data_IF_415597867068
#
_entry.id   IF_415597867068
#
_cell.length_a   1.000
_cell.length_b   1.000
_cell.length_c   1.000
_cell.angle_alpha   90.00
_cell.angle_beta   90.00
_cell.angle_gamma   90.00
#
_symmetry.space_group_name_H-M   'P 1'
#
loop_
_entity.id
_entity.type
_entity.pdbx_description
1 polymer ?
#
# COMPACT_ATOMS: atom_id res chain seq x y z
N UNK A 1 7.92 15.41 -28.66
CA UNK A 1 7.43 14.26 -29.09
C UNK A 1 5.90 14.79 -28.45
N UNK A 2 4.80 14.35 -29.53
CA UNK A 2 3.35 14.35 -29.06
C UNK A 2 2.84 13.23 -27.92
N UNK A 3 2.51 13.85 -26.80
CA UNK A 3 2.38 13.10 -25.67
C UNK A 3 0.66 13.07 -26.02
N UNK A 4 -0.23 12.66 -27.33
CA UNK A 4 -1.34 12.62 -27.25
C UNK A 4 -1.60 10.93 -26.38
N UNK A 5 -1.92 11.49 -24.83
CA UNK A 5 -2.21 9.81 -24.24
C UNK A 5 -3.54 9.64 -25.78
N UNK A 6 -2.81 8.32 -25.87
CA UNK A 6 -4.00 7.12 -26.77
C UNK A 6 -5.02 6.92 -26.21
N UNK A 7 -6.14 7.93 -26.47
CA UNK A 7 -7.64 8.08 -25.88
C UNK A 7 -7.87 6.44 -26.28
N UNK A 8 -7.72 5.67 -27.67
CA UNK A 8 -7.82 4.86 -27.61
C UNK A 8 -7.33 3.40 -27.30
N UNK A 9 -6.30 3.06 -26.58
CA UNK A 9 -5.51 2.37 -26.15
C UNK A 9 -6.23 2.58 -24.29
N UNK A 10 -6.58 3.83 -24.01
CA UNK A 10 -7.06 4.28 -22.45
C UNK A 10 -8.33 3.51 -22.49
N UNK A 11 -9.75 3.92 -23.67
CA UNK A 11 -10.17 3.32 -23.84
C UNK A 11 -10.80 2.08 -23.46
N UNK A 12 -9.77 1.59 -24.42
CA UNK A 12 -9.67 -0.34 -24.77
C UNK A 12 -8.92 -0.57 -23.32
N UNK A 13 -8.11 -0.39 -22.88
CA UNK A 13 -7.72 -0.80 -21.31
C UNK A 13 -8.80 -0.48 -20.06
N UNK A 14 -9.77 0.44 -19.74
CA UNK A 14 -11.32 0.40 -18.88
C UNK A 14 -11.88 0.07 -19.84
N UNK A 15 -12.29 -0.90 -20.89
CA UNK A 15 -13.14 -1.52 -21.58
C UNK A 15 -12.39 -3.25 -20.88
N UNK A 16 -11.53 -3.43 -21.08
CA UNK A 16 -10.83 -4.50 -20.35
C UNK A 16 -10.93 -4.36 -18.57
N UNK A 17 -10.83 -3.63 -18.24
CA UNK A 17 -10.92 -3.29 -16.76
C UNK A 17 -12.29 -3.51 -16.32
N UNK A 18 -13.02 -3.02 -17.22
CA UNK A 18 -14.49 -3.08 -16.55
C UNK A 18 -15.23 -4.41 -16.84
N UNK A 19 -14.65 -5.12 -17.77
CA UNK A 19 -14.70 -6.82 -17.66
C UNK A 19 -14.04 -7.64 -16.92
N UNK A 20 -12.93 -7.12 -16.71
CA UNK A 20 -12.53 -7.92 -15.45
C UNK A 20 -13.69 -8.50 -14.05
N UNK A 21 -13.41 -9.48 -13.68
CA UNK A 21 -14.53 -10.14 -13.16
C UNK A 21 -14.38 -9.36 -11.16
N UNK A 22 -15.64 -8.89 -11.00
CA UNK A 22 -15.35 -8.15 -9.42
C UNK A 22 -15.32 -8.62 -8.16
N UNK A 23 -14.99 -10.14 -8.75
CA UNK A 23 -14.83 -11.39 -7.72
C UNK A 23 -13.40 -11.21 -6.71
N UNK A 24 -13.50 -11.01 -5.94
CA UNK A 24 -12.17 -11.26 -5.10
C UNK A 24 -11.28 -12.38 -5.41
N UNK A 25 -11.07 -12.91 -6.38
CA UNK A 25 -10.34 -14.03 -6.79
C UNK A 25 -8.74 -14.15 -7.75
N UNK A 26 -7.92 -15.42 -7.10
CA UNK A 26 -7.09 -15.38 -8.16
C UNK A 26 -6.41 -14.82 -9.37
N UNK A 27 -7.78 -15.18 -9.73
CA UNK A 27 -7.96 -15.49 -11.35
C UNK A 27 -8.16 -13.95 -12.00
N UNK A 28 -9.17 -13.28 -11.18
CA UNK A 28 -9.02 -12.04 -11.32
C UNK A 28 -8.01 -11.13 -11.15
N UNK A 29 -7.45 -11.71 -9.97
CA UNK A 29 -6.14 -11.03 -9.89
C UNK A 29 -5.19 -10.82 -10.92
N UNK A 30 -5.23 -12.05 -11.35
CA UNK A 30 -3.97 -12.43 -12.29
C UNK A 30 -4.52 -11.62 -13.64
N UNK A 31 -5.92 -11.44 -13.93
CA UNK A 31 -6.46 -10.85 -15.20
C UNK A 31 -5.91 -9.27 -15.01
N UNK A 32 -6.17 -8.66 -13.96
CA UNK A 32 -5.85 -7.27 -13.95
C UNK A 32 -4.63 -7.05 -14.32
N UNK A 33 -3.65 -7.71 -13.47
CA UNK A 33 -2.27 -7.68 -13.50
C UNK A 33 -1.75 -7.10 -15.10
N UNK A 34 -1.91 -8.36 -15.51
CA UNK A 34 -2.22 -8.72 -17.01
C UNK A 34 -2.09 -7.47 -18.19
N UNK A 35 -3.04 -7.36 -17.93
CA UNK A 35 -3.79 -6.30 -18.37
C UNK A 35 -2.75 -4.93 -17.78
N UNK A 36 -2.63 -5.16 -16.65
CA UNK A 36 -2.05 -3.24 -16.65
C UNK A 36 -0.34 -3.55 -17.14
N UNK A 37 0.35 -5.07 -17.35
CA UNK A 37 1.57 -4.74 -17.68
C UNK A 37 1.45 -4.65 -19.43
N UNK A 38 0.40 -4.16 -20.15
CA UNK A 38 0.22 -3.85 -21.37
C UNK A 38 -0.01 -2.32 -21.20
N UNK A 39 -0.33 -1.41 -20.73
CA UNK A 39 -0.51 -0.37 -20.74
C UNK A 39 0.55 0.58 -19.92
N UNK A 40 1.21 1.61 -20.39
CA UNK A 40 1.49 2.83 -19.66
C UNK A 40 1.04 3.44 -18.98
N UNK A 41 0.52 4.31 -18.09
CA UNK A 41 -0.67 5.28 -17.85
C UNK A 41 0.44 5.90 -16.60
N UNK A 42 0.41 7.27 -16.87
CA UNK A 42 0.34 7.98 -15.51
C UNK A 42 -0.28 7.54 -14.30
N UNK A 43 0.56 7.64 -13.24
CA UNK A 43 0.29 7.39 -12.04
C UNK A 43 1.06 8.33 -10.50
N UNK A 44 0.04 8.92 -10.16
CA UNK A 44 -0.07 10.13 -9.20
C UNK A 44 1.15 9.24 -8.14
N UNK A 45 2.30 10.32 -8.04
CA UNK A 45 3.33 9.74 -7.13
C UNK A 45 3.51 11.06 -6.20
N UNK A 46 4.11 10.36 -4.81
CA UNK A 46 4.28 11.65 -3.99
C UNK A 46 6.02 11.20 -3.61
N UNK A 47 6.31 12.22 -2.96
CA UNK A 47 8.10 11.90 -2.57
C UNK A 47 8.09 12.13 -1.31
N UNK A 48 8.65 11.15 -0.82
CA UNK A 48 9.06 11.60 0.84
C UNK A 48 10.25 11.54 0.93
N UNK A 49 11.09 12.97 1.50
CA UNK A 49 12.37 13.35 0.91
C UNK A 49 13.71 12.47 2.14
N UNK A 50 14.27 12.57 1.82
CA UNK A 50 15.23 12.13 2.71
C UNK A 50 15.56 11.95 4.06
N UNK A 51 15.75 11.74 5.52
CA UNK A 51 15.45 11.90 6.44
C UNK A 51 13.86 11.72 7.39
N UNK A 52 12.94 11.03 6.13
CA UNK A 52 11.92 11.02 6.34
C UNK A 52 12.37 9.95 7.53
N UNK A 53 10.89 9.62 8.55
CA UNK A 53 10.88 9.04 9.43
C UNK A 53 9.67 8.00 9.28
N UNK A 54 10.31 6.61 9.38
CA UNK A 54 8.87 5.62 8.77
C UNK A 54 8.54 4.58 10.09
N UNK A 55 7.87 4.27 10.53
CA UNK A 55 7.29 3.46 11.74
C UNK A 55 6.97 2.37 11.88
N UNK A 56 7.06 1.22 12.25
CA UNK A 56 6.10 -0.08 12.08
C UNK A 56 6.11 -0.56 13.15
N UNK A 57 5.42 -1.24 13.24
CA UNK A 57 4.70 -1.92 14.89
C UNK A 57 4.46 -3.21 14.39
N UNK A 58 4.65 -4.54 15.17
CA UNK A 58 4.39 -5.61 15.20
C UNK A 58 4.09 -6.02 15.99
N UNK A 59 2.60 -6.81 16.64
CA UNK A 59 2.38 -7.25 17.68
C UNK A 59 2.65 -9.06 18.07
N UNK A 60 3.24 -9.01 19.41
CA UNK A 60 3.75 -10.86 19.52
C UNK A 60 2.63 -11.46 19.89
N UNK A 61 2.82 -13.20 19.47
CA UNK A 61 1.46 -13.68 19.86
C UNK A 61 2.11 -14.28 21.23
N UNK A 62 1.66 -14.77 21.66
CA UNK A 62 1.67 -15.69 23.25
C UNK A 62 2.69 -16.99 23.08
N UNK A 63 3.86 -16.70 23.73
CA UNK A 63 4.76 -17.76 23.56
C UNK A 63 5.86 -17.11 22.61
N UNK A 64 5.97 -16.12 21.82
CA UNK A 64 6.95 -15.54 21.00
C UNK A 64 7.71 -14.85 21.89
N UNK A 65 9.25 -15.58 21.27
CA UNK A 65 9.87 -14.27 21.76
C UNK A 65 10.25 -12.59 21.00
N UNK A 66 10.79 -11.23 21.79
CA UNK A 66 10.65 -10.44 21.92
C UNK A 66 11.64 -10.00 20.26
N UNK A 67 11.54 -9.30 19.65
CA UNK A 67 12.63 -8.71 18.45
C UNK A 67 13.54 -8.12 19.18
N UNK A 68 14.71 -8.91 18.85
CA UNK A 68 16.04 -8.51 19.53
C UNK A 68 16.67 -7.54 18.76
N UNK A 69 16.37 -7.24 17.95
CA UNK A 69 16.91 -6.49 16.53
C UNK A 69 16.36 -6.05 15.36
N UNK A 70 17.01 -4.97 14.75
CA UNK A 70 15.87 -4.23 13.30
C UNK A 70 15.42 -5.40 12.00
N UNK A 71 16.68 -6.25 12.44
CA UNK A 71 17.08 -6.68 11.24
C UNK A 71 15.38 -8.23 11.55
N UNK A 72 15.29 -8.24 12.40
CA UNK A 72 13.65 -9.36 12.83
C UNK A 72 12.48 -8.37 12.73
N UNK A 73 12.75 -7.23 13.15
CA UNK A 73 11.30 -6.36 12.98
C UNK A 73 11.48 -5.81 11.46
N UNK A 74 12.39 -6.33 10.82
CA UNK A 74 12.10 -5.69 9.43
C UNK A 74 11.08 -6.65 8.16
N UNK A 75 11.00 -6.53 7.10
CA UNK A 75 10.32 -7.22 6.10
C UNK A 75 10.72 -8.69 6.05
N UNK A 76 9.60 -9.38 6.20
CA UNK A 76 9.81 -10.82 6.13
C UNK A 76 10.84 -11.56 5.07
N UNK A 77 11.57 -12.19 5.57
CA UNK A 77 12.63 -13.46 5.02
C UNK A 77 12.24 -14.27 4.35
N UNK A 78 10.95 -15.12 5.21
CA UNK A 78 10.04 -16.16 4.95
C UNK A 78 9.00 -16.18 4.25
N UNK A 79 9.49 -16.05 3.21
CA UNK A 79 8.57 -15.86 1.64
C UNK A 79 7.90 -16.75 1.18
N UNK A 80 7.78 -18.18 1.70
CA UNK A 80 7.11 -18.93 1.33
C UNK A 80 6.15 -19.22 2.20
N UNK A 81 6.03 -18.77 3.77
CA UNK A 81 4.90 -18.43 4.95
C UNK A 81 4.50 -17.46 4.22
N UNK A 82 3.78 -16.49 3.00
CA UNK A 82 3.16 -15.41 2.45
C UNK A 82 2.64 -16.16 1.64
N UNK A 83 1.31 -16.42 2.27
CA UNK A 83 0.14 -17.69 1.95
C UNK A 83 -0.89 -16.87 1.08
N UNK A 84 -1.08 -16.09 1.44
CA UNK A 84 -2.55 -14.71 1.22
C UNK A 84 -2.24 -13.50 0.56
N UNK A 85 -2.99 -13.10 0.04
CA UNK A 85 -2.72 -11.46 -0.43
C UNK A 85 -2.94 -10.96 0.89
N UNK A 86 -2.33 -10.00 1.23
CA UNK A 86 -2.14 -8.60 1.55
C UNK A 86 -2.46 -7.52 0.67
N UNK A 87 -2.89 -6.38 1.40
CA UNK A 87 -3.56 -4.84 0.91
C UNK A 87 -2.47 -4.57 -0.11
N UNK A 88 -1.02 -4.69 -0.44
CA UNK A 88 -0.31 -4.18 -1.01
C UNK A 88 0.58 -5.28 -1.85
N UNK A 89 0.43 -6.68 -1.34
CA UNK A 89 0.89 -8.41 -1.71
C UNK A 89 0.77 -9.27 -1.76
N UNK A 90 1.20 -9.46 -3.09
CA UNK A 90 0.92 -11.11 -3.76
C UNK A 90 1.38 -12.41 -2.31
N UNK A 91 0.65 -13.72 -2.61
CA UNK A 91 1.38 -14.45 -1.84
C UNK A 91 2.86 -14.61 -2.78
N UNK A 92 4.14 -14.81 -1.73
CA UNK A 92 5.27 -14.95 -1.61
C UNK A 92 6.11 -13.73 -2.08
N UNK A 93 5.12 -13.05 -2.12
CA UNK A 93 5.99 -11.17 -2.04
C UNK A 93 6.21 -10.74 -0.57
N UNK A 94 7.29 -10.61 -0.01
CA UNK A 94 7.60 -9.66 0.67
C UNK A 94 7.77 -8.41 0.81
N UNK A 95 6.79 -7.21 1.74
CA UNK A 95 7.12 -6.34 1.85
C UNK A 95 6.65 -5.85 2.93
N UNK A 96 8.07 -4.54 2.88
CA UNK A 96 7.64 -3.57 4.29
C UNK A 96 6.77 -2.89 4.71
N UNK A 97 6.17 -2.73 5.20
CA UNK A 97 4.62 -2.18 5.60
C UNK A 97 5.31 -1.41 6.76
N UNK A 98 4.32 0.21 6.55
CA UNK A 98 5.30 1.11 7.62
C UNK A 98 4.24 2.25 7.68
N UNK A 99 4.11 2.98 8.35
CA UNK A 99 3.61 4.29 8.58
C UNK A 99 4.54 5.56 8.84
N UNK A 100 4.14 6.94 8.74
CA UNK A 100 4.73 7.76 8.79
C UNK A 100 5.07 8.26 10.14
N UNK A 101 3.93 7.98 11.09
CA UNK A 101 4.12 8.00 12.44
C UNK A 101 3.27 7.19 13.51
N UNK A 102 3.67 6.69 14.65
CA UNK A 102 3.52 5.77 15.51
C UNK A 102 1.90 5.56 16.11
N UNK A 103 1.41 6.95 16.16
CA UNK A 103 -0.66 7.37 16.32
C UNK A 103 -1.07 6.12 15.24
N UNK A 104 -0.45 6.25 13.97
CA UNK A 104 -1.22 5.20 12.71
C UNK A 104 -0.44 4.15 12.72
N UNK A 105 0.93 3.62 12.90
CA UNK A 105 1.12 2.35 13.16
C UNK A 105 0.66 1.27 13.81
N UNK A 106 0.41 2.13 15.05
CA UNK A 106 -0.07 0.82 16.58
C UNK A 106 -1.42 0.51 16.09
N UNK A 107 -2.34 1.31 15.82
CA UNK A 107 -3.78 1.39 15.85
C UNK A 107 -4.24 -0.13 14.61
N UNK A 108 -2.88 0.48 13.31
CA UNK A 108 -2.75 -0.30 12.21
C UNK A 108 -2.90 -2.35 12.56
N UNK A 109 -1.81 -2.36 13.81
CA UNK A 109 -0.96 -3.73 13.81
C UNK A 109 -2.07 -4.11 15.27
N UNK A 110 -2.77 -3.22 16.40
CA UNK A 110 -3.66 -3.78 17.21
C UNK A 110 -4.40 -4.91 17.15
N UNK A 111 -4.52 -6.21 17.37
CA UNK A 111 -5.60 -7.13 17.72
C UNK A 111 -6.55 -6.40 18.50
N UNK A 112 -6.37 -5.75 20.04
CA UNK A 112 -7.52 -5.15 20.67
C UNK A 112 -8.41 -3.71 20.15
N UNK A 113 -7.50 -3.28 19.36
CA UNK A 113 -8.70 -1.71 18.45
C UNK A 113 -8.75 -2.67 17.03
N UNK A 114 -8.42 -3.62 16.46
CA UNK A 114 -9.15 -4.25 15.18
C UNK A 114 -10.25 -4.79 15.44
N UNK A 115 -10.09 -5.95 16.17
CA UNK A 115 -10.96 -7.23 16.17
C UNK A 115 -11.30 -7.32 17.78
N UNK A 116 -10.42 -7.32 18.57
CA UNK A 116 -11.07 -8.24 19.77
C UNK A 116 -11.07 -7.12 21.14
N UNK A 117 -12.67 -7.23 21.50
CA UNK A 117 -12.74 -5.97 22.76
C UNK A 117 -12.46 -7.46 24.08
N UNK A 118 -11.98 -8.36 24.01
CA UNK A 118 -11.89 -9.21 25.03
C UNK A 118 -10.48 -9.65 25.35
N UNK A 119 -9.88 -9.61 24.54
CA UNK A 119 -7.83 -9.45 24.53
C UNK A 119 -7.82 -8.22 26.09
N UNK A 120 -7.19 -8.23 27.20
CA UNK A 120 -7.25 -7.60 28.08
C UNK A 120 -5.66 -6.96 27.71
N UNK A 121 -4.52 -7.75 27.22
CA UNK A 121 -3.57 -6.69 26.87
C UNK A 121 -2.94 -7.80 25.50
N UNK A 122 -1.74 -6.83 24.79
CA UNK A 122 -1.05 -7.40 23.94
C UNK A 122 0.40 -6.53 24.16
N UNK A 123 1.65 -7.37 23.18
CA UNK A 123 3.19 -6.65 23.47
C UNK A 123 3.14 -6.85 22.17
N UNK A 124 3.73 -5.25 21.73
CA UNK A 124 4.23 -4.82 20.67
C UNK A 124 5.61 -4.18 20.45
N UNK A 125 6.50 -4.39 19.51
CA UNK A 125 7.32 -3.70 19.79
C UNK A 125 7.45 -3.46 18.01
N UNK A 126 7.81 -1.89 17.98
CA UNK A 126 7.98 -0.58 17.40
C UNK A 126 9.04 -0.28 17.03
N UNK A 127 9.70 -0.40 15.64
CA UNK A 127 10.80 0.04 15.31
C UNK A 127 10.95 1.41 14.45
N UNK A 128 11.62 2.10 14.20
CA UNK A 128 11.93 3.81 13.64
C UNK A 128 12.96 3.38 12.50
N UNK A 129 12.51 3.32 10.77
CA UNK A 129 13.65 3.54 10.31
C UNK A 129 13.59 4.81 9.38
N UNK A 130 15.23 5.99 9.26
CA UNK A 130 14.91 6.67 8.97
C UNK A 130 15.55 6.79 7.30
N UNK A 131 14.72 7.10 6.36
CA UNK A 131 15.06 7.18 4.93
C UNK A 131 16.00 7.67 4.69
N UNK A 132 17.11 6.67 4.04
CA UNK A 132 18.48 7.29 3.68
C UNK A 132 18.53 8.10 2.07
N UNK A 133 17.29 8.21 1.73
CA UNK A 133 17.12 8.93 0.57
C UNK A 133 15.65 9.27 0.32
N UNK A 134 15.63 10.23 -0.51
CA UNK A 134 14.29 10.48 -1.52
C UNK A 134 13.58 8.67 -1.86
N UNK A 135 12.00 8.94 -1.56
CA UNK A 135 10.96 7.32 -1.62
C UNK A 135 10.57 8.47 -2.77
N UNK A 136 10.23 7.44 -3.45
CA UNK A 136 9.36 8.11 -4.79
C UNK A 136 8.59 6.79 -4.63
N UNK A 137 7.15 6.98 -3.82
CA UNK A 137 6.20 6.51 -3.75
C UNK A 137 4.72 6.32 -4.17
N UNK A 138 4.15 5.72 -5.35
CA UNK A 138 2.91 5.38 -5.95
C UNK A 138 1.94 6.12 -4.58
N UNK A 139 0.88 7.38 -5.00
CA UNK A 139 -0.51 7.58 -4.34
C UNK A 139 -1.19 6.77 -5.08
N UNK A 140 -2.06 6.02 -3.92
CA UNK A 140 -3.08 5.40 -4.23
C UNK A 140 -4.28 6.65 -4.11
N UNK A 141 -5.09 6.75 -4.96
CA UNK A 141 -5.92 7.85 -4.80
C UNK A 141 -7.19 7.23 -3.98
N UNK A 142 -7.15 8.37 -3.13
CA UNK A 142 -8.69 7.63 -2.02
C UNK A 142 -9.96 7.87 -2.88
N UNK A 143 -10.97 7.18 -1.94
CA UNK A 143 -12.24 6.73 -2.36
C UNK A 143 -13.04 8.15 -1.95
N UNK A 144 -14.08 8.27 -1.96
CA UNK A 144 -14.91 9.53 -2.14
C UNK A 144 -15.07 9.67 -0.40
N UNK A 145 -15.05 8.89 0.66
CA UNK A 145 -15.19 8.84 2.11
C UNK A 145 -13.71 9.49 2.43
N UNK A 146 -12.53 9.70 1.92
CA UNK A 146 -11.29 10.24 2.81
C UNK A 146 -11.08 11.40 1.89
N UNK A 147 -11.56 11.78 0.86
CA UNK A 147 -11.96 13.00 0.28
C UNK A 147 -12.08 14.15 0.90
N UNK A 148 -11.38 15.11 0.92
CA UNK A 148 -11.58 16.63 1.68
C UNK A 148 -10.54 16.38 3.10
N UNK A 149 -10.47 14.97 3.52
CA UNK A 149 -9.57 15.16 4.96
C UNK A 149 -8.14 14.99 4.59
N UNK A 150 -7.69 15.11 3.78
CA UNK A 150 -6.32 15.03 3.43
C UNK A 150 -5.50 15.85 2.33
N UNK A 151 -5.08 17.46 2.56
CA UNK A 151 -5.59 18.28 1.56
C UNK A 151 -4.07 18.06 0.03
N UNK A 152 -3.21 17.12 0.45
CA UNK A 152 -1.82 16.77 -0.43
C UNK A 152 -2.58 15.83 -1.33
N UNK A 153 -3.88 14.83 -0.66
CA UNK A 153 -4.59 13.95 -1.85
C UNK A 153 -5.15 14.73 -2.33
N UNK A 154 -5.92 15.44 -2.37
CA UNK A 154 -6.83 16.40 -3.03
C UNK A 154 -6.24 17.10 -4.29
N UNK A 155 -5.01 17.69 -3.74
CA UNK A 155 -4.38 18.17 -4.58
C UNK A 155 -3.89 17.25 -6.05
N UNK A 156 -3.65 16.19 -5.66
CA UNK A 156 -2.71 14.89 -6.43
C UNK A 156 -3.82 14.60 -7.82
N UNK A 157 -5.32 14.36 -6.58
CA UNK A 157 -6.39 13.98 -7.24
C UNK A 157 -7.07 15.07 -8.19
N UNK A 158 -6.88 16.42 -7.85
CA UNK A 158 -7.04 17.15 -9.03
C UNK A 158 -6.49 17.69 -9.52
N UNK A 159 -4.60 16.83 -9.94
CA UNK A 159 -3.61 17.55 -11.11
C UNK A 159 -3.96 15.69 -11.70
N UNK A 160 -4.12 14.51 -11.34
CA UNK A 160 -4.84 13.93 -12.35
C UNK A 160 -5.88 14.15 -13.25
N UNK A 161 -6.85 14.51 -12.67
CA UNK A 161 -8.06 15.05 -13.46
C UNK A 161 -7.94 16.04 -14.33
N UNK A 162 -7.02 17.07 -14.31
CA UNK A 162 -6.75 17.60 -14.87
C UNK A 162 -6.19 17.04 -16.36
N UNK A 163 -5.06 16.22 -15.86
CA UNK A 163 -4.36 15.27 -16.93
C UNK A 163 -5.34 14.45 -17.94
N UNK A 164 -6.46 13.96 -17.69
CA UNK A 164 -7.60 13.10 -17.82
C UNK A 164 -8.31 13.74 -18.35
N UNK A 165 -7.92 15.26 -18.70
CA UNK A 165 -8.83 16.36 -19.23
C UNK A 165 -8.52 17.27 -20.64
N UNK A 166 -7.21 16.76 -20.65
CA UNK A 166 -6.14 17.05 -21.81
C UNK A 166 -6.29 16.10 -23.06
#
# INVERSE_FOLDING_TARGET
>A
MNNKFDLIELQHFLTLLKNAKESQSIESYIYIKNILNTIEFPIPCVIFPKGTKLVRTRVHRDNEDFFSSVGELSYRKDIQNIKFFGRANEPGQSTFYCANDDSISIPETSEIIRQNIDKEYEYLTTGLWIAKENLLCVSLLTNDDIKDQHKELEEISKSFSNLAKE
#
